data_IF_101440197009
#
_entry.id   IF_101440197009
#
_cell.length_a   1.000
_cell.length_b   1.000
_cell.length_c   1.000
_cell.angle_alpha   90.00
_cell.angle_beta   90.00
_cell.angle_gamma   90.00
#
_symmetry.space_group_name_H-M   'P 1'
#
loop_
_entity.id
_entity.type
_entity.pdbx_description
1 polymer ?
#
# COMPACT_ATOMS: atom_id res chain seq x y z
N UNK A 1 -17.48 8.20 17.95
CA UNK A 1 -16.12 8.11 17.77
C UNK A 1 -16.01 5.78 17.84
N UNK A 2 -16.96 5.29 17.63
CA UNK A 2 -17.23 4.07 17.72
C UNK A 2 -16.86 3.70 15.72
N UNK A 3 -18.13 4.51 15.30
CA UNK A 3 -17.94 3.81 13.96
C UNK A 3 -16.60 4.50 13.11
N UNK A 4 -16.39 5.81 13.32
CA UNK A 4 -15.10 6.13 12.73
C UNK A 4 -13.88 4.85 13.12
N UNK A 5 -14.06 4.53 14.48
CA UNK A 5 -12.87 3.32 14.85
C UNK A 5 -12.84 1.86 13.70
N UNK A 6 -14.07 1.72 13.73
CA UNK A 6 -14.87 0.60 12.75
C UNK A 6 -13.99 0.55 10.98
N UNK A 7 -14.15 1.87 10.58
CA UNK A 7 -13.83 2.38 9.39
C UNK A 7 -12.52 2.00 9.48
N UNK A 8 -11.58 2.55 10.11
CA UNK A 8 -10.44 2.48 10.36
C UNK A 8 -9.66 1.14 10.45
N UNK A 9 -9.77 0.55 11.47
CA UNK A 9 -10.04 -0.82 11.52
C UNK A 9 -9.97 -1.93 10.58
N UNK A 10 -11.33 -1.98 10.26
CA UNK A 10 -11.41 -2.24 8.67
C UNK A 10 -10.69 -2.21 7.37
N UNK A 11 -10.48 -1.07 7.69
CA UNK A 11 -9.80 -0.77 6.15
C UNK A 11 -8.28 -0.86 6.69
N UNK A 12 -7.34 -1.05 7.83
CA UNK A 12 -6.70 -1.67 7.81
C UNK A 12 -6.69 -3.22 7.61
N UNK A 13 -7.25 -3.88 8.51
CA UNK A 13 -7.42 -5.55 8.35
C UNK A 13 -7.53 -5.70 6.71
N UNK A 14 -8.34 -4.95 6.05
CA UNK A 14 -8.58 -5.14 4.40
C UNK A 14 -7.54 -5.04 3.70
N UNK A 15 -6.35 -3.75 3.85
CA UNK A 15 -5.43 -3.33 3.51
C UNK A 15 -4.23 -3.97 3.42
N UNK A 16 -4.29 -4.45 4.97
CA UNK A 16 -2.92 -5.16 5.16
C UNK A 16 -3.12 -6.82 5.11
N UNK A 17 -4.27 -7.25 4.79
CA UNK A 17 -4.25 -9.06 3.94
C UNK A 17 -3.72 -8.62 2.87
N UNK A 18 -4.57 -8.04 1.68
CA UNK A 18 -4.13 -7.77 0.22
C UNK A 18 -2.73 -7.26 0.56
N UNK A 19 -2.20 -6.61 1.16
CA UNK A 19 -0.76 -6.30 0.93
C UNK A 19 -0.37 -7.37 1.15
N UNK A 20 -0.21 -8.46 2.39
CA UNK A 20 0.54 -9.37 2.98
C UNK A 20 0.39 -10.50 2.13
N UNK A 21 -0.49 -11.01 1.57
CA UNK A 21 -0.77 -11.86 0.65
C UNK A 21 0.36 -11.59 -0.62
N UNK A 22 -0.16 -9.93 -1.23
CA UNK A 22 0.33 -9.62 -2.73
C UNK A 22 1.75 -9.43 -2.27
N UNK A 23 2.26 -9.08 -1.22
CA UNK A 23 4.17 -8.92 -0.82
C UNK A 23 4.80 -10.42 -0.87
N UNK A 24 4.10 -11.41 0.24
CA UNK A 24 4.62 -12.50 0.25
C UNK A 24 4.65 -13.34 -1.15
N UNK A 25 3.66 -13.88 -2.23
CA UNK A 25 2.74 -14.20 -2.87
C UNK A 25 3.21 -14.35 -4.23
N UNK A 26 3.65 -12.55 -4.15
CA UNK A 26 3.60 -11.90 -5.53
C UNK A 26 4.88 -11.52 -5.74
N UNK A 27 4.89 -10.27 -4.91
CA UNK A 27 6.21 -9.19 -5.05
C UNK A 27 7.57 -9.82 -4.63
N UNK A 28 7.33 -9.83 -3.16
CA UNK A 28 9.12 -10.85 -2.72
C UNK A 28 9.81 -11.78 -3.84
N UNK A 29 9.04 -12.72 -4.36
CA UNK A 29 9.28 -13.52 -5.23
C UNK A 29 9.94 -12.99 -6.43
N UNK A 30 9.12 -12.10 -7.07
CA UNK A 30 9.84 -11.34 -8.20
C UNK A 30 10.97 -9.99 -7.81
N UNK A 31 11.27 -9.93 -6.72
CA UNK A 31 12.35 -8.97 -6.26
C UNK A 31 13.34 -9.99 -6.33
N UNK A 32 12.85 -11.24 -5.42
CA UNK A 32 14.28 -12.15 -5.33
C UNK A 32 14.58 -12.81 -6.56
N UNK A 33 14.51 -12.65 -7.95
CA UNK A 33 14.47 -12.86 -9.15
C UNK A 33 15.42 -11.53 -9.79
N UNK A 34 15.01 -10.49 -9.27
CA UNK A 34 15.75 -8.94 -9.98
C UNK A 34 16.37 -8.79 -8.44
N UNK A 35 17.42 -9.02 -7.74
CA UNK A 35 17.72 -8.57 -6.62
C UNK A 35 18.25 -7.20 -6.61
N UNK A 36 17.28 -5.66 -5.76
CA UNK A 36 18.05 -4.45 -5.52
C UNK A 36 18.86 -4.68 -4.54
N UNK A 37 20.27 -4.08 -4.82
CA UNK A 37 21.66 -3.86 -4.06
C UNK A 37 21.66 -3.23 -2.82
N UNK A 38 22.37 -3.75 -1.43
CA UNK A 38 22.57 -3.07 -0.45
C UNK A 38 21.57 -2.81 0.43
N UNK A 39 20.50 -2.18 0.78
CA UNK A 39 19.55 -1.96 1.63
C UNK A 39 19.16 -2.86 2.68
N UNK A 40 19.73 -2.34 3.83
CA UNK A 40 19.06 -3.31 5.26
C UNK A 40 17.86 -2.99 5.78
N UNK A 41 17.04 -4.07 6.13
CA UNK A 41 15.56 -3.77 6.41
C UNK A 41 15.69 -3.32 7.81
N UNK A 42 14.86 -1.86 7.90
CA UNK A 42 14.79 -1.65 9.51
C UNK A 42 13.77 -2.85 10.33
N UNK A 43 12.84 -2.98 9.84
CA UNK A 43 11.77 -4.08 10.18
C UNK A 43 12.07 -5.45 9.61
N UNK A 44 12.01 -6.39 9.95
CA UNK A 44 11.73 -7.73 9.35
C UNK A 44 9.98 -8.35 9.30
N UNK A 45 9.98 -8.52 8.14
CA UNK A 45 8.59 -9.23 8.07
C UNK A 45 8.30 -10.29 8.88
N UNK A 46 6.82 -10.81 9.21
CA UNK A 46 5.47 -9.43 8.84
C UNK A 46 5.65 -8.14 9.90
N UNK A 47 6.47 -7.51 10.20
CA UNK A 47 6.51 -6.16 11.40
C UNK A 47 6.62 -5.41 10.78
N UNK A 48 7.02 -5.51 9.19
CA UNK A 48 7.34 -3.99 8.41
C UNK A 48 6.03 -3.37 8.21
N UNK A 49 5.18 -5.01 7.14
CA UNK A 49 3.49 -4.54 6.67
C UNK A 49 3.20 -3.87 7.45
N UNK A 50 3.21 -4.39 8.72
CA UNK A 50 1.72 -4.43 9.99
C UNK A 50 1.77 -2.65 10.62
N UNK A 51 3.35 -2.39 10.85
CA UNK A 51 3.87 -0.90 10.83
C UNK A 51 3.39 -0.54 10.10
N UNK A 52 3.73 -0.64 8.73
CA UNK A 52 3.27 0.51 7.60
C UNK A 52 1.69 0.51 7.20
N UNK A 53 1.04 -0.42 7.46
CA UNK A 53 -0.40 -0.40 7.20
C UNK A 53 -1.19 0.89 8.45
N UNK A 54 -0.90 0.33 9.54
CA UNK A 54 -0.87 0.99 10.85
C UNK A 54 -1.00 2.72 10.50
N UNK A 55 0.85 2.88 9.81
CA UNK A 55 1.04 4.80 9.95
C UNK A 55 0.03 4.81 8.24
N UNK A 56 0.28 4.05 7.11
CA UNK A 56 -0.95 4.03 5.99
C UNK A 56 -2.07 4.88 6.44
N UNK A 57 -3.16 3.88 7.07
CA UNK A 57 -4.61 4.64 6.88
C UNK A 57 -4.95 5.69 8.05
N UNK A 58 -3.35 5.26 9.03
CA UNK A 58 -4.19 6.99 10.29
C UNK A 58 -3.82 7.83 9.31
N UNK A 59 -2.79 7.99 7.89
CA UNK A 59 -2.51 9.32 7.53
C UNK A 59 -3.90 9.35 6.24
N UNK A 60 -4.13 8.10 5.82
CA UNK A 60 -5.57 8.09 5.25
C UNK A 60 -6.30 8.72 5.68
N UNK A 61 -7.10 8.49 6.67
CA UNK A 61 -8.08 9.26 7.49
C UNK A 61 -8.14 10.33 8.10
N UNK A 62 -6.73 10.46 7.67
CA UNK A 62 -6.58 12.28 7.71
C UNK A 62 -6.65 13.05 7.04
N UNK A 63 -6.39 12.69 5.53
CA UNK A 63 -6.84 13.07 3.90
C UNK A 63 -8.22 12.67 3.85
N UNK A 64 -8.66 11.78 3.76
CA UNK A 64 -9.89 11.82 3.84
C UNK A 64 -11.16 12.71 4.33
N UNK A 65 -10.63 12.96 5.79
CA UNK A 65 -11.30 14.25 6.74
C UNK A 65 -10.86 15.55 5.72
N UNK A 66 -9.68 15.63 5.13
CA UNK A 66 -9.74 16.80 4.45
C UNK A 66 -10.23 17.48 2.73
N UNK A 67 -9.91 15.92 2.60
CA UNK A 67 -10.98 16.00 0.93
C UNK A 67 -11.96 15.64 0.63
N UNK A 68 -12.67 15.13 1.70
CA UNK A 68 -14.09 14.33 1.73
C UNK A 68 -14.38 13.68 0.60
N UNK A 69 -13.78 13.24 0.04
CA UNK A 69 -14.03 11.92 -0.67
C UNK A 69 -13.00 10.74 -0.71
N UNK A 70 -12.95 9.87 -0.15
CA UNK A 70 -12.72 8.51 0.41
C UNK A 70 -12.02 7.49 -0.66
N UNK A 71 -12.48 7.30 -2.12
CA UNK A 71 -11.91 6.58 -2.48
C UNK A 71 -11.18 7.33 -3.27
N UNK A 72 -11.42 9.04 -3.81
CA UNK A 72 -10.42 9.84 -4.46
C UNK A 72 -9.25 10.09 -3.71
N UNK A 73 -8.95 10.20 -2.10
CA UNK A 73 -7.78 9.96 -1.59
C UNK A 73 -7.42 9.16 -1.49
N UNK A 74 -7.99 7.65 -1.36
CA UNK A 74 -7.20 6.61 -1.40
C UNK A 74 -5.99 6.02 -2.95
N UNK A 75 -6.75 6.47 -4.18
CA UNK A 75 -6.54 6.11 -5.78
C UNK A 75 -5.69 7.61 -5.81
N UNK A 76 -5.38 8.47 -4.89
CA UNK A 76 -4.12 9.64 -5.16
C UNK A 76 -3.02 8.81 -4.13
N UNK A 77 -2.99 8.35 -3.03
CA UNK A 77 -2.33 7.63 -2.43
C UNK A 77 -1.51 6.62 -3.31
N UNK A 78 -2.22 5.78 -4.11
CA UNK A 78 -2.31 4.73 -4.90
C UNK A 78 -1.00 5.09 -5.89
N UNK A 79 -1.72 5.99 -6.46
CA UNK A 79 -0.89 6.46 -8.28
C UNK A 79 0.24 7.59 -8.11
N UNK A 80 0.04 7.93 -6.56
CA UNK A 80 1.83 8.78 -5.94
C UNK A 80 2.62 7.82 -5.86
N UNK A 81 2.46 6.69 -5.34
CA UNK A 81 3.55 5.91 -4.75
C UNK A 81 3.56 4.96 -6.18
N UNK A 82 2.74 5.07 -6.98
CA UNK A 82 3.11 4.27 -8.12
C UNK A 82 3.91 4.86 -9.61
N UNK A 83 4.04 6.59 -9.70
CA UNK A 83 4.90 7.43 -9.70
C UNK A 83 6.29 7.44 -9.88
N UNK A 84 6.53 7.96 -8.27
CA UNK A 84 7.91 7.46 -7.70
C UNK A 84 8.26 6.02 -8.06
N UNK A 85 7.84 4.92 -7.38
CA UNK A 85 8.13 3.60 -7.10
C UNK A 85 8.49 2.67 -8.15
N UNK A 86 7.51 2.58 -8.89
CA UNK A 86 7.15 1.90 -10.22
C UNK A 86 6.90 2.45 -11.67
N UNK A 87 7.65 3.50 -11.57
CA UNK A 87 7.36 4.74 -12.97
C UNK A 87 9.18 4.96 -12.88
N UNK A 88 9.00 6.12 -11.61
CA UNK A 88 10.26 7.01 -11.66
C UNK A 88 11.65 5.92 -11.20
N UNK A 89 11.32 5.06 -10.39
CA UNK A 89 12.77 4.00 -10.22
C UNK A 89 12.91 3.19 -11.10
N UNK A 90 12.18 2.85 -11.82
CA UNK A 90 12.30 1.84 -13.20
C UNK A 90 12.84 2.75 -14.32
N UNK A 91 12.21 3.67 -14.63
CA UNK A 91 12.86 4.51 -15.45
C UNK A 91 14.67 4.92 -15.21
N UNK A 92 14.83 5.43 -13.76
CA UNK A 92 15.82 5.65 -13.31
C UNK A 92 17.08 4.55 -13.50
N UNK A 93 16.86 3.15 -13.62
CA UNK A 93 17.31 2.14 -13.21
C UNK A 93 17.37 1.44 -12.01
N UNK A 94 16.91 2.13 -10.65
CA UNK A 94 16.99 1.53 -9.68
C UNK A 94 15.90 0.56 -9.17
N UNK A 95 15.00 0.32 -9.79
CA UNK A 95 14.38 -0.84 -10.19
C UNK A 95 13.63 -1.67 -11.47
N UNK A 96 13.76 -2.86 -11.23
CA UNK A 96 13.27 -3.72 -12.74
C UNK A 96 11.76 -3.83 -12.67
N UNK A 97 11.70 -3.81 -13.95
CA UNK A 97 10.29 -3.39 -14.70
C UNK A 97 9.61 -4.59 -13.94
N UNK A 98 9.57 -5.50 -14.29
CA UNK A 98 8.60 -6.91 -14.17
C UNK A 98 7.91 -6.66 -12.18
N UNK A 99 9.10 -6.36 -11.30
CA UNK A 99 8.74 -6.28 -9.94
C UNK A 99 8.22 -4.75 -9.98
N UNK A 100 7.75 -3.85 -10.70
CA UNK A 100 6.99 -2.31 -10.63
C UNK A 100 5.56 -2.81 -11.07
N UNK A 101 5.50 -3.24 -11.90
CA UNK A 101 4.26 -3.66 -12.97
C UNK A 101 3.40 -4.48 -11.58
N UNK A 102 4.06 -5.83 -10.84
CA UNK A 102 3.08 -6.10 -9.77
C UNK A 102 2.66 -4.96 -8.66
N UNK A 103 3.91 -4.54 -8.12
CA UNK A 103 3.94 -3.26 -7.68
C UNK A 103 3.23 -2.80 -7.52
N UNK A 104 2.51 -2.34 -9.17
CA UNK A 104 1.72 -1.37 -9.24
C UNK A 104 0.02 -1.62 -9.35
N UNK A 105 0.10 -3.04 -9.64
CA UNK A 105 -1.23 -3.75 -9.29
C UNK A 105 -1.63 -3.74 -7.83
N UNK A 106 -0.34 -4.22 -7.24
CA UNK A 106 -0.78 -4.33 -5.44
C UNK A 106 -0.91 -3.57 -4.95
N UNK A 107 -0.59 -2.42 -5.16
CA UNK A 107 -0.49 -0.98 -4.61
C UNK A 107 -2.30 -0.30 -5.15
N UNK A 108 -2.81 -0.23 -6.59
CA UNK A 108 -4.09 0.08 -6.91
C UNK A 108 -4.93 -1.01 -6.17
N UNK A 109 -4.70 -2.50 -6.15
CA UNK A 109 -5.91 -3.33 -5.36
C UNK A 109 -5.51 -2.86 -3.95
N UNK A 110 -4.83 -2.70 -3.07
CA UNK A 110 -4.75 -2.15 -1.53
C UNK A 110 -5.29 -1.20 -1.26
N UNK A 111 -4.91 0.10 -1.93
CA UNK A 111 -5.67 1.05 -1.71
C UNK A 111 -7.00 1.16 -2.14
N UNK A 112 -7.59 0.52 -3.24
CA UNK A 112 -8.93 0.27 -3.30
C UNK A 112 -9.77 -0.31 -2.57
N UNK A 113 -8.96 -1.53 -1.77
CA UNK A 113 -9.87 -2.19 -0.58
C UNK A 113 -10.04 -1.29 0.37
N UNK A 114 -9.16 -0.46 0.44
CA UNK A 114 -9.07 0.22 2.32
C UNK A 114 -9.81 1.37 1.57
N UNK A 115 -10.07 1.90 0.62
CA UNK A 115 -11.17 3.02 0.73
C UNK A 115 -12.36 2.57 0.63
N UNK A 116 -12.67 1.55 -0.25
CA UNK A 116 -13.59 0.74 -0.51
C UNK A 116 -14.55 -0.07 1.23
N UNK A 117 -13.46 -0.12 1.82
CA UNK A 117 -14.09 -0.77 3.17
C UNK A 117 -13.93 0.00 4.13
N UNK A 118 -12.93 1.50 3.77
CA UNK A 118 -13.19 2.56 4.95
C UNK A 118 -14.80 2.84 4.73
N UNK A 119 -15.26 3.37 3.64
CA UNK A 119 -16.64 3.94 3.02
C UNK A 119 -17.74 3.03 3.78
N UNK A 120 -17.51 1.81 3.04
CA UNK A 120 -18.66 0.67 3.67
C UNK A 120 -18.94 0.22 5.51
N UNK A 121 -17.64 0.96 5.81
CA UNK A 121 -17.93 1.12 7.52
C UNK A 121 -18.07 2.00 8.28
N UNK A 122 -17.72 3.13 7.67
CA UNK A 122 -18.09 5.25 7.70
C UNK A 122 -19.58 4.96 8.42
#
# INVERSE_FOLDING_TARGET
MGERMKSIVGAAVAGGVIAYLGTTYLFYPAMADNPSEGVEAILSSPLDIVVYVIIAVVFFDVFVQKVGNTMLTAMLFAVSQILILDVFYVLNGNRAAYPAVLSAGLLLASWYAIGWTYDKLA
#
